data_IF_008264243933
#
_entry.id   IF_008264243933
#
_cell.length_a   1.000
_cell.length_b   1.000
_cell.length_c   1.000
_cell.angle_alpha   90.00
_cell.angle_beta   90.00
_cell.angle_gamma   90.00
#
_symmetry.space_group_name_H-M   'P 1'
#
loop_
_entity.id
_entity.type
_entity.pdbx_description
1 polymer ?
#
# COMPACT_ATOMS: atom_id res chain seq x y z
N UNK A 1 -5.53 -9.17 -11.85
CA UNK A 1 -4.46 -10.17 -11.38
C UNK A 1 -3.77 -8.94 -10.71
N UNK A 2 -3.71 -7.51 -12.07
CA UNK A 2 -2.25 -6.16 -11.47
C UNK A 2 -2.76 -6.02 -10.42
N UNK A 3 -4.14 -5.51 -9.70
CA UNK A 3 -4.29 -4.87 -8.69
C UNK A 3 -4.19 -5.63 -7.56
N UNK A 4 -4.20 -6.73 -7.72
CA UNK A 4 -4.03 -7.55 -6.37
C UNK A 4 -2.37 -7.81 -6.34
N UNK A 5 -1.64 -7.96 -7.15
CA UNK A 5 -0.14 -7.54 -6.67
C UNK A 5 -0.31 -6.41 -6.29
N UNK A 6 -0.49 -5.18 -7.53
CA UNK A 6 -0.21 -4.10 -6.71
C UNK A 6 -0.24 -3.79 -4.77
N UNK A 7 -1.42 -4.37 -4.91
CA UNK A 7 -2.00 -4.56 -3.13
C UNK A 7 -1.15 -5.17 -2.18
N UNK A 8 -0.75 -6.37 -2.86
CA UNK A 8 0.45 -7.02 -1.78
C UNK A 8 1.35 -6.54 -1.83
N UNK A 9 1.86 -5.92 -2.90
CA UNK A 9 3.39 -5.23 -2.90
C UNK A 9 3.34 -3.79 -2.38
N UNK A 10 2.23 -3.60 -2.04
CA UNK A 10 1.95 -1.90 -1.35
C UNK A 10 1.70 -2.65 0.51
N UNK A 11 1.38 -3.90 0.74
CA UNK A 11 1.13 -4.53 1.83
C UNK A 11 2.64 -4.91 2.38
N UNK A 12 3.55 -5.77 1.49
CA UNK A 12 4.65 -6.26 1.74
C UNK A 12 5.58 -5.15 2.05
N UNK A 13 5.75 -4.61 1.28
CA UNK A 13 6.98 -3.51 1.09
C UNK A 13 6.51 -1.94 1.54
N UNK A 14 6.09 -2.01 2.71
CA UNK A 14 5.35 -0.12 2.93
C UNK A 14 6.43 1.28 3.68
N UNK A 15 7.72 0.38 3.81
CA UNK A 15 8.52 1.57 3.24
C UNK A 15 9.41 1.90 2.36
N UNK A 16 9.21 1.06 1.23
CA UNK A 16 9.25 1.57 -0.75
C UNK A 16 8.24 2.26 -1.13
N UNK A 17 6.98 2.11 -0.56
CA UNK A 17 5.83 2.90 -0.91
C UNK A 17 5.95 4.35 -0.36
N UNK A 18 6.19 4.03 0.94
CA UNK A 18 6.14 5.53 1.44
C UNK A 18 7.63 6.19 0.93
N UNK A 19 8.81 5.30 0.78
CA UNK A 19 9.23 6.59 0.06
C UNK A 19 9.17 7.14 -1.19
N UNK A 20 8.61 6.65 -2.00
CA UNK A 20 7.58 6.66 -3.26
C UNK A 20 6.82 7.82 -3.15
N UNK A 21 5.96 7.77 -2.02
CA UNK A 21 4.99 8.92 -1.69
C UNK A 21 5.64 10.42 -0.99
N UNK A 22 6.47 10.13 0.06
CA UNK A 22 7.07 11.27 0.89
C UNK A 22 8.47 11.23 0.74
N UNK A 23 9.21 10.25 0.14
CA UNK A 23 10.79 10.45 -0.04
C UNK A 23 11.15 11.46 -1.07
N UNK A 24 10.38 12.11 -1.57
CA UNK A 24 10.71 13.15 -3.02
C UNK A 24 10.42 14.40 -2.22
N UNK A 25 9.49 14.20 -0.99
CA UNK A 25 8.93 15.41 -0.09
C UNK A 25 10.07 16.02 0.79
N UNK A 26 10.80 15.02 1.67
CA UNK A 26 11.38 15.12 2.78
C UNK A 26 12.99 14.85 2.32
N UNK A 27 13.81 15.69 2.76
CA UNK A 27 14.82 15.61 2.28
C UNK A 27 16.03 14.65 3.86
N UNK A 28 16.06 13.48 3.93
CA UNK A 28 16.22 12.14 5.10
C UNK A 28 15.84 12.36 5.83
N UNK A 29 14.30 12.51 5.52
CA UNK A 29 13.27 11.63 7.01
C UNK A 29 13.33 10.00 6.70
N UNK A 30 13.53 9.57 8.02
CA UNK A 30 13.21 8.61 8.29
C UNK A 30 11.54 8.46 8.36
N UNK A 31 11.13 7.25 7.51
CA UNK A 31 9.79 6.99 8.28
C UNK A 31 9.26 6.32 9.37
N UNK A 32 8.61 7.36 9.96
CA UNK A 32 8.10 6.83 11.22
C UNK A 32 7.11 5.67 11.48
N UNK A 33 7.50 5.00 12.85
CA UNK A 33 6.55 3.73 12.71
C UNK A 33 4.81 4.12 12.41
N UNK A 34 4.46 5.06 12.76
CA UNK A 34 3.03 5.53 12.50
C UNK A 34 2.71 5.66 10.88
N UNK A 35 3.61 6.19 10.40
CA UNK A 35 3.83 6.14 8.68
C UNK A 35 4.05 4.88 8.28
N UNK A 36 4.64 4.09 8.76
CA UNK A 36 4.69 2.42 8.40
C UNK A 36 3.28 1.62 8.66
N UNK A 37 2.96 1.64 9.80
CA UNK A 37 1.55 1.35 10.10
C UNK A 37 0.77 1.93 9.10
N UNK A 38 0.57 3.53 8.80
CA UNK A 38 -0.65 3.80 7.53
C UNK A 38 -0.69 3.14 6.78
N UNK A 39 0.72 2.90 6.05
CA UNK A 39 0.99 2.14 4.77
C UNK A 39 0.87 0.93 5.08
N UNK A 40 1.17 -0.16 5.84
CA UNK A 40 0.36 -1.04 6.00
C UNK A 40 -1.22 -1.59 5.92
N UNK A 41 -1.48 -0.14 6.83
CA UNK A 41 -3.22 -0.19 6.80
C UNK A 41 -3.88 -0.29 5.46
N UNK A 42 -3.49 0.87 5.00
CA UNK A 42 -3.42 1.26 3.50
C UNK A 42 -3.71 -0.06 2.53
N UNK A 43 -2.09 -0.31 2.56
CA UNK A 43 -2.13 -1.72 2.05
C UNK A 43 -3.25 -2.97 1.81
N UNK A 44 -3.45 -2.96 3.49
CA UNK A 44 -4.72 -4.25 3.61
C UNK A 44 -5.69 -3.92 2.97
N UNK A 45 -6.25 -2.14 3.39
CA UNK A 45 -7.72 -2.21 2.96
C UNK A 45 -7.63 -1.87 1.15
N UNK A 46 -6.41 -2.01 0.50
CA UNK A 46 -6.40 -1.80 -0.91
C UNK A 46 -6.74 -3.06 -1.38
N UNK A 47 -6.16 -4.38 -0.40
CA UNK A 47 -5.96 -5.28 -0.94
C UNK A 47 -7.42 -5.94 -0.63
N UNK A 48 -8.02 -6.00 0.23
CA UNK A 48 -9.42 -6.19 0.45
C UNK A 48 -10.35 -5.61 -0.34
N UNK A 49 -10.57 -4.13 -0.82
CA UNK A 49 -11.06 -3.34 -1.83
C UNK A 49 -10.48 -4.67 -3.30
N UNK A 50 -10.05 -4.78 -3.47
CA UNK A 50 -9.33 -5.22 -4.95
C UNK A 50 -9.82 -6.82 -5.15
N UNK A 51 -9.93 -7.30 -3.86
CA UNK A 51 -10.63 -8.81 -3.81
C UNK A 51 -12.07 -8.62 -3.80
N UNK A 52 -12.14 -7.46 -3.03
CA UNK A 52 -13.70 -7.95 -2.99
C UNK A 52 -14.96 -7.18 -4.31
N UNK A 53 -14.11 -6.04 -5.19
CA UNK A 53 -14.59 -5.61 -6.55
C UNK A 53 -14.32 -6.85 -7.36
N UNK A 54 -13.50 -7.98 -7.36
CA UNK A 54 -13.19 -8.86 -8.37
C UNK A 54 -14.31 -9.89 -7.85
N UNK A 55 -15.04 -10.24 -6.99
CA UNK A 55 -15.51 -10.73 -6.99
C UNK A 55 -17.03 -10.50 -7.26
N UNK A 56 -17.69 -9.11 -6.67
CA UNK A 56 -18.31 -8.18 -7.30
C UNK A 56 -18.58 -7.93 -8.60
N UNK A 57 -17.34 -8.01 -9.60
CA UNK A 57 -17.23 -7.40 -10.87
C UNK A 57 -17.30 -8.99 -11.73
N UNK A 58 -17.49 -10.41 -10.91
CA UNK A 58 -17.13 -11.52 -11.67
C UNK A 58 -18.96 -12.17 -11.96
N UNK A 59 -19.79 -11.10 -10.79
CA UNK A 59 -21.26 -12.02 -11.14
C UNK A 59 -21.83 -11.09 -12.06
#
# INVERSE_FOLDING_TARGET
MLLALLGILHAVFPQFFWYLNHGWRYKNAEPSDAALGVTRIVGVLAALLASGCFFLGST
#
